data_IF_968044201979
#
_entry.id   IF_968044201979
#
_cell.length_a   1.000
_cell.length_b   1.000
_cell.length_c   1.000
_cell.angle_alpha   90.00
_cell.angle_beta   90.00
_cell.angle_gamma   90.00
#
_symmetry.space_group_name_H-M   'P 1'
#
loop_
_entity.id
_entity.type
_entity.pdbx_description
1 polymer ?
#
# COMPACT_ATOMS: atom_id res chain seq x y z
N UNK A 1 -47.76 -38.13 -22.98
CA UNK A 1 -48.98 -39.01 -22.34
C UNK A 1 -48.49 -39.12 -20.65
N UNK A 2 -48.63 -38.51 -19.46
CA UNK A 2 -49.97 -37.88 -19.54
C UNK A 2 -49.34 -36.24 -18.97
N UNK A 3 -50.07 -35.20 -19.15
CA UNK A 3 -50.75 -33.91 -18.32
C UNK A 3 -50.30 -33.68 -17.16
N UNK A 4 -49.93 -32.90 -17.03
CA UNK A 4 -50.75 -31.36 -16.70
C UNK A 4 -51.52 -31.05 -15.85
N UNK A 5 -51.38 -30.32 -14.77
CA UNK A 5 -52.38 -29.85 -13.80
C UNK A 5 -51.51 -28.34 -13.44
N UNK A 6 -52.04 -27.22 -14.41
CA UNK A 6 -52.04 -25.78 -13.48
C UNK A 6 -53.00 -25.61 -12.20
N UNK A 7 -52.62 -24.84 -11.01
CA UNK A 7 -53.41 -23.87 -10.63
C UNK A 7 -53.77 -22.62 -9.58
N UNK A 8 -53.12 -21.84 -10.16
CA UNK A 8 -53.18 -20.52 -9.82
C UNK A 8 -55.05 -19.96 -8.63
N UNK A 9 -54.84 -19.77 -7.90
CA UNK A 9 -55.96 -19.16 -6.99
C UNK A 9 -55.42 -17.71 -6.52
N UNK A 10 -56.50 -16.63 -7.12
CA UNK A 10 -56.50 -15.20 -6.51
C UNK A 10 -57.75 -15.20 -6.00
N UNK A 11 -57.05 -13.93 -5.25
CA UNK A 11 -57.95 -13.02 -4.16
C UNK A 11 -58.93 -13.41 -3.29
N UNK A 12 -59.49 -12.89 -2.63
CA UNK A 12 -60.31 -11.63 -1.77
C UNK A 12 -60.16 -11.45 -0.79
N UNK A 13 -60.57 -10.18 -0.41
CA UNK A 13 -60.93 -8.69 0.13
C UNK A 13 -61.76 -9.08 1.66
N UNK A 14 -61.15 -8.23 2.32
CA UNK A 14 -62.28 -7.42 3.11
C UNK A 14 -62.80 -6.97 4.67
N UNK A 15 -61.76 -5.97 5.21
CA UNK A 15 -62.44 -5.01 5.67
C UNK A 15 -63.97 -5.13 7.09
N UNK A 16 -64.07 -4.12 8.09
CA UNK A 16 -65.09 -3.91 8.69
C UNK A 16 -65.08 -4.62 10.06
N UNK A 17 -65.21 -4.04 11.81
CA UNK A 17 -65.47 -2.68 11.72
C UNK A 17 -65.26 -2.90 13.56
N UNK A 18 -65.12 -1.98 14.64
CA UNK A 18 -66.04 -1.09 15.21
C UNK A 18 -64.57 -0.21 16.35
N UNK A 19 -65.02 1.06 15.98
CA UNK A 19 -65.97 1.92 17.02
C UNK A 19 -65.47 1.95 18.34
N UNK A 20 -65.31 2.88 19.15
CA UNK A 20 -65.39 4.10 19.74
C UNK A 20 -64.78 4.72 20.68
N UNK A 21 -64.47 6.00 20.74
CA UNK A 21 -65.32 7.24 21.42
C UNK A 21 -64.20 8.21 21.46
N UNK A 22 -65.03 9.88 21.26
CA UNK A 22 -64.20 11.06 21.04
C UNK A 22 -63.87 11.56 22.02
N UNK A 23 -62.92 12.50 21.62
CA UNK A 23 -62.96 14.01 22.59
C UNK A 23 -62.29 15.32 21.42
N UNK A 24 -63.49 15.32 20.80
CA UNK A 24 -62.95 17.03 20.28
C UNK A 24 -62.55 18.31 21.08
N UNK A 25 -61.41 18.61 20.49
CA UNK A 25 -60.83 20.42 20.99
C UNK A 25 -60.16 20.74 19.79
N UNK A 26 -61.20 21.12 18.13
CA UNK A 26 -60.67 22.89 18.01
C UNK A 26 -59.21 23.27 17.85
N UNK A 27 -58.62 23.27 16.83
CA UNK A 27 -57.98 24.33 16.57
C UNK A 27 -57.40 24.32 14.62
N UNK A 28 -58.32 25.14 14.46
CA UNK A 28 -57.47 26.57 13.40
C UNK A 28 -56.81 25.89 12.10
N UNK A 29 -57.56 25.49 11.41
CA UNK A 29 -56.98 25.71 10.06
C UNK A 29 -56.13 27.02 9.56
N UNK A 30 -55.06 26.65 9.14
CA UNK A 30 -54.67 27.77 8.45
C UNK A 30 -53.78 27.29 7.48
N UNK A 31 -53.64 27.42 5.97
CA UNK A 31 -52.87 26.69 4.93
C UNK A 31 -51.93 26.90 4.55
N UNK A 32 -50.99 25.93 4.11
CA UNK A 32 -50.11 25.39 3.57
C UNK A 32 -49.38 27.00 2.34
N UNK A 33 -48.59 27.25 2.74
CA UNK A 33 -48.10 28.66 1.43
C UNK A 33 -46.28 28.12 1.30
N UNK A 34 -45.76 28.10 0.79
CA UNK A 34 -44.41 27.47 -0.29
C UNK A 34 -44.04 28.75 -0.30
N UNK A 35 -43.12 29.49 0.66
CA UNK A 35 -42.31 30.33 0.06
C UNK A 35 -40.77 29.83 0.24
N UNK A 36 -40.19 29.71 -0.87
CA UNK A 36 -38.33 29.51 -0.80
C UNK A 36 -37.85 31.16 -0.65
N UNK A 37 -37.41 30.89 0.52
CA UNK A 37 -36.69 32.11 0.90
C UNK A 37 -35.28 31.36 0.68
N UNK A 38 -34.52 32.36 -0.46
CA UNK A 38 -33.41 32.05 -0.97
C UNK A 38 -32.68 33.65 0.24
N UNK A 39 -32.60 33.55 1.23
CA UNK A 39 -31.61 34.35 2.21
C UNK A 39 -30.14 34.11 1.51
N UNK A 40 -29.67 34.76 0.60
CA UNK A 40 -28.61 35.54 0.70
C UNK A 40 -27.75 36.67 1.41
N UNK A 41 -28.09 36.37 2.77
CA UNK A 41 -27.92 37.72 4.06
C UNK A 41 -26.53 38.00 3.64
N UNK A 42 -26.20 39.18 2.61
CA UNK A 42 -25.07 40.23 2.64
C UNK A 42 -25.54 40.80 3.86
N UNK A 43 -24.28 40.77 4.79
CA UNK A 43 -24.28 41.93 5.99
C UNK A 43 -23.51 42.92 5.67
N UNK A 44 -23.73 43.96 5.10
CA UNK A 44 -22.98 45.08 4.70
C UNK A 44 -22.61 45.98 6.85
N UNK A 45 -21.70 45.86 6.61
CA UNK A 45 -21.58 46.84 8.27
C UNK A 45 -21.07 47.69 7.88
N UNK A 46 -21.73 48.89 8.12
CA UNK A 46 -21.82 50.02 7.90
C UNK A 46 -20.87 50.78 9.41
N UNK A 47 -19.65 50.60 9.58
CA UNK A 47 -19.38 51.21 10.69
C UNK A 47 -19.08 53.08 11.37
N UNK A 48 -20.46 52.99 11.64
CA UNK A 48 -20.71 54.62 12.08
C UNK A 48 -20.36 54.82 13.85
N UNK A 49 -18.88 55.23 14.40
CA UNK A 49 -18.79 56.20 15.09
C UNK A 49 -17.60 56.46 15.09
N UNK A 50 -16.87 57.16 15.40
CA UNK A 50 -16.13 57.45 15.99
C UNK A 50 -15.72 56.86 17.81
N UNK A 51 -14.94 56.44 17.99
CA UNK A 51 -14.00 56.37 19.41
C UNK A 51 -13.28 55.70 19.46
N UNK A 52 -11.89 55.83 19.91
CA UNK A 52 -10.70 55.42 19.89
C UNK A 52 -10.88 54.23 21.17
N UNK A 53 -10.92 53.05 20.71
CA UNK A 53 -10.22 51.87 21.65
C UNK A 53 -10.05 50.73 20.76
N UNK A 54 -8.74 50.55 21.35
CA UNK A 54 -7.51 49.36 20.85
C UNK A 54 -8.48 48.15 20.37
N UNK A 55 -8.08 47.50 19.26
CA UNK A 55 -8.07 46.29 18.55
C UNK A 55 -8.85 44.90 19.23
N UNK A 56 -9.45 44.43 19.46
CA UNK A 56 -10.06 43.10 19.87
C UNK A 56 -9.68 41.72 18.86
N UNK A 57 -8.68 41.24 19.19
CA UNK A 57 -8.33 39.92 18.48
C UNK A 57 -9.61 38.78 18.56
N UNK A 58 -10.86 39.08 18.87
CA UNK A 58 -11.70 37.99 19.42
C UNK A 58 -12.64 38.01 17.70
N UNK A 59 -12.88 39.18 17.18
CA UNK A 59 -13.10 39.32 15.75
C UNK A 59 -13.03 38.35 14.63
N UNK A 60 -11.12 38.62 14.14
CA UNK A 60 -10.04 37.81 14.13
C UNK A 60 -10.38 36.10 14.02
N UNK A 61 -11.12 35.90 14.83
CA UNK A 61 -10.96 34.28 15.16
C UNK A 61 -12.52 33.81 14.65
N UNK A 62 -13.22 34.46 14.16
CA UNK A 62 -14.65 33.83 13.41
C UNK A 62 -14.33 33.05 12.37
N UNK A 63 -13.28 33.11 11.31
CA UNK A 63 -13.08 32.74 10.21
C UNK A 63 -12.52 31.36 10.18
N UNK A 64 -13.51 30.23 9.50
CA UNK A 64 -13.56 29.03 9.72
C UNK A 64 -12.02 28.07 9.03
N UNK A 65 -11.53 29.34 8.22
CA UNK A 65 -10.31 28.66 7.97
C UNK A 65 -8.73 29.28 8.70
N UNK A 66 -9.20 30.22 9.58
CA UNK A 66 -8.57 31.15 10.38
C UNK A 66 -6.84 29.96 11.11
N UNK A 67 -7.82 29.01 11.45
CA UNK A 67 -6.61 28.04 12.56
C UNK A 67 -5.82 27.43 10.90
N UNK A 68 -6.44 27.26 10.35
CA UNK A 68 -5.74 26.14 8.96
C UNK A 68 -4.72 27.31 8.66
N UNK A 69 -5.01 28.40 8.03
CA UNK A 69 -3.86 29.12 7.73
C UNK A 69 -2.30 29.07 8.93
N UNK A 70 -2.62 29.25 10.30
CA UNK A 70 -1.72 29.24 11.10
C UNK A 70 -0.83 27.56 10.63
N UNK A 71 -1.93 26.36 10.59
CA UNK A 71 -1.42 25.35 11.30
C UNK A 71 -0.52 25.24 9.86
N UNK A 72 -1.27 25.33 8.28
CA UNK A 72 -0.07 24.69 7.38
C UNK A 72 0.71 25.70 6.55
N UNK A 73 0.61 26.60 7.74
CA UNK A 73 1.64 28.07 6.73
C UNK A 73 3.06 27.18 6.37
N UNK A 74 3.90 27.32 5.31
CA UNK A 74 4.73 26.89 4.10
C UNK A 74 5.01 25.07 3.83
N UNK A 75 3.58 24.96 4.36
CA UNK A 75 2.55 23.97 3.02
C UNK A 75 2.63 23.57 2.02
N UNK A 76 2.24 22.84 1.08
CA UNK A 76 1.31 23.13 0.05
C UNK A 76 -0.34 23.22 0.29
N UNK A 77 -0.48 23.03 1.57
CA UNK A 77 -1.74 22.96 2.14
C UNK A 77 -1.54 24.84 2.61
N UNK A 78 -1.21 25.49 2.45
CA UNK A 78 -1.18 26.61 2.77
C UNK A 78 -2.53 27.70 1.94
N UNK A 79 -2.86 27.89 3.25
CA UNK A 79 -4.12 28.98 2.57
C UNK A 79 -3.71 30.51 2.75
N UNK A 80 -4.28 31.32 2.12
CA UNK A 80 -4.25 32.23 2.26
C UNK A 80 -4.42 33.17 2.98
N UNK A 81 -3.29 34.16 3.93
CA UNK A 81 -4.12 34.74 5.08
C UNK A 81 -5.15 35.43 5.14
N UNK A 82 -6.22 35.23 6.25
CA UNK A 82 -6.89 36.43 6.88
C UNK A 82 -6.99 37.75 6.07
N UNK A 83 -7.29 38.39 5.35
CA UNK A 83 -7.22 40.05 5.42
C UNK A 83 -8.85 40.49 6.04
N UNK A 84 -8.50 41.79 7.00
CA UNK A 84 -9.71 42.17 7.69
C UNK A 84 -9.65 43.36 6.57
N UNK A 85 -10.72 44.10 5.80
CA UNK A 85 -10.72 45.48 5.47
C UNK A 85 -11.89 46.05 5.61
N UNK A 86 -11.85 47.52 5.75
CA UNK A 86 -13.17 47.89 6.25
C UNK A 86 -14.06 48.31 5.42
N UNK A 87 -14.04 47.78 4.04
CA UNK A 87 -15.07 47.23 3.04
C UNK A 87 -14.56 45.67 2.79
N UNK A 88 -14.84 44.82 2.77
CA UNK A 88 -15.06 43.62 2.68
C UNK A 88 -16.38 42.34 2.60
N UNK A 89 -16.17 41.69 2.04
CA UNK A 89 -17.45 40.79 1.71
C UNK A 89 -17.49 40.03 2.65
N UNK A 90 -18.24 39.54 3.38
CA UNK A 90 -18.47 38.52 4.84
C UNK A 90 -19.51 37.08 4.35
N UNK A 91 -18.91 36.05 4.26
CA UNK A 91 -19.91 35.14 3.65
C UNK A 91 -20.40 34.16 5.45
N UNK A 92 -21.60 33.58 5.47
CA UNK A 92 -21.65 33.06 6.65
C UNK A 92 -21.17 31.44 5.98
N UNK A 93 -21.05 31.01 7.31
CA UNK A 93 -20.40 28.94 6.78
C UNK A 93 -21.40 28.15 6.17
N UNK A 94 -22.63 28.66 6.55
CA UNK A 94 -23.90 27.67 6.30
C UNK A 94 -24.47 27.38 5.19
N UNK A 95 -24.03 28.33 4.40
CA UNK A 95 -24.64 28.69 3.17
C UNK A 95 -24.22 26.94 2.26
N UNK A 96 -24.97 26.63 1.99
CA UNK A 96 -24.90 25.01 0.88
C UNK A 96 -23.88 24.83 0.13
N UNK A 97 -23.46 25.91 -0.64
CA UNK A 97 -22.35 25.86 -1.81
C UNK A 97 -20.86 25.44 -0.80
N UNK A 98 -20.80 26.15 0.14
CA UNK A 98 -20.19 26.32 1.28
C UNK A 98 -19.70 24.72 2.40
N UNK A 99 -20.99 24.36 2.65
CA UNK A 99 -20.74 23.14 3.01
C UNK A 99 -20.50 21.81 2.25
N UNK A 100 -21.19 22.02 1.29
CA UNK A 100 -20.21 20.86 0.00
C UNK A 100 -18.60 21.16 -0.19
N UNK A 101 -18.22 22.44 -0.25
CA UNK A 101 -16.44 22.32 -0.22
C UNK A 101 -15.94 22.01 0.99
N UNK A 102 -16.59 22.62 2.41
CA UNK A 102 -16.03 22.22 3.22
C UNK A 102 -16.24 20.42 3.28
N UNK A 103 -16.79 20.01 2.73
CA UNK A 103 -16.52 18.64 3.51
C UNK A 103 -15.80 17.78 2.71
N UNK A 104 -16.14 18.13 0.91
CA UNK A 104 -14.49 17.96 0.66
C UNK A 104 -13.75 18.38 0.90
N UNK A 105 -13.33 18.75 1.29
CA UNK A 105 -12.01 19.75 2.16
C UNK A 105 -11.56 18.91 3.47
N UNK A 106 -12.27 18.42 4.20
CA UNK A 106 -12.07 17.27 5.20
C UNK A 106 -11.02 16.28 5.24
N UNK A 107 -10.74 16.02 3.72
CA UNK A 107 -9.82 14.78 3.31
C UNK A 107 -8.38 15.68 3.29
N UNK A 108 -8.35 16.37 3.27
CA UNK A 108 -7.17 17.48 3.19
C UNK A 108 -6.37 18.22 5.01
N UNK A 109 -8.21 18.58 5.13
CA UNK A 109 -7.88 19.56 6.92
C UNK A 109 -8.86 18.67 7.80
N UNK A 110 -8.67 17.29 8.26
CA UNK A 110 -9.47 17.26 9.12
C UNK A 110 -9.81 17.99 10.56
N UNK A 111 -9.60 18.71 10.45
CA UNK A 111 -10.16 20.14 11.78
C UNK A 111 -11.42 20.02 11.35
N UNK A 112 -11.86 20.55 9.77
CA UNK A 112 -13.06 20.94 9.07
C UNK A 112 -14.01 20.05 9.93
N UNK A 113 -14.12 18.48 10.15
CA UNK A 113 -15.04 17.68 10.43
C UNK A 113 -15.43 18.16 11.43
N UNK A 114 -14.89 18.61 12.68
CA UNK A 114 -15.54 19.01 13.77
C UNK A 114 -16.03 20.10 13.85
N UNK A 115 -15.73 20.95 12.31
CA UNK A 115 -16.21 22.48 12.57
C UNK A 115 -17.49 22.29 11.52
N UNK A 116 -18.26 20.88 11.23
CA UNK A 116 -19.07 21.32 10.37
C UNK A 116 -20.42 21.20 10.82
N UNK A 117 -20.14 20.65 12.49
CA UNK A 117 -21.32 20.00 12.83
C UNK A 117 -21.85 21.99 13.70
N UNK A 118 -20.67 22.85 13.64
CA UNK A 118 -20.82 23.91 14.58
C UNK A 118 -20.48 25.51 13.21
N UNK A 119 -20.74 25.12 11.89
CA UNK A 119 -20.71 25.94 10.80
C UNK A 119 -21.41 27.32 11.30
N UNK A 120 -22.63 27.24 11.95
CA UNK A 120 -23.62 28.53 12.13
C UNK A 120 -22.62 29.49 13.15
N UNK A 121 -21.16 29.13 13.97
CA UNK A 121 -20.17 30.02 14.77
C UNK A 121 -18.91 30.40 13.71
N UNK A 122 -19.03 30.39 12.56
CA UNK A 122 -18.24 30.52 11.47
C UNK A 122 -19.08 31.23 10.21
N UNK A 123 -17.98 32.29 9.58
CA UNK A 123 -17.70 33.19 8.65
C UNK A 123 -16.92 32.35 7.87
N UNK A 124 -17.07 33.23 6.63
CA UNK A 124 -15.93 33.23 5.45
C UNK A 124 -15.35 34.19 5.12
N UNK A 125 -14.17 35.10 4.83
CA UNK A 125 -13.66 36.24 4.86
C UNK A 125 -13.44 35.87 3.09
N UNK A 126 -13.65 36.94 2.17
CA UNK A 126 -13.75 37.39 0.66
C UNK A 126 -12.39 36.45 0.25
N UNK A 127 -11.29 36.58 0.93
CA UNK A 127 -10.43 35.88 0.05
C UNK A 127 -9.89 34.15 0.35
N UNK A 128 -10.40 33.69 1.48
CA UNK A 128 -11.49 32.44 1.63
C UNK A 128 -12.54 31.76 0.66
N UNK A 129 -13.04 32.48 0.74
CA UNK A 129 -13.95 32.47 -0.12
C UNK A 129 -13.61 32.30 -1.54
N UNK A 130 -13.22 33.14 -2.01
CA UNK A 130 -12.00 33.01 -3.77
C UNK A 130 -11.64 31.72 -3.91
N UNK A 131 -10.63 31.60 -2.71
CA UNK A 131 -9.47 30.93 -2.56
C UNK A 131 -10.39 28.97 -3.04
N UNK A 132 -11.81 28.81 -2.21
CA UNK A 132 -11.72 27.48 -1.66
C UNK A 132 -13.33 27.65 -2.25
N UNK A 133 -14.10 28.23 -2.20
CA UNK A 133 -15.36 28.38 -2.31
C UNK A 133 -15.65 28.51 -3.82
N UNK A 134 -15.34 29.57 -4.15
CA UNK A 134 -15.52 30.55 -5.59
C UNK A 134 -15.46 29.29 -7.10
N UNK A 135 -14.25 29.08 -6.47
CA UNK A 135 -14.09 27.85 -7.79
C UNK A 135 -12.81 26.21 -7.20
N UNK A 136 -13.01 25.63 -7.91
CA UNK A 136 -12.54 24.26 -7.57
C UNK A 136 -10.79 24.21 -7.96
N UNK A 137 -10.35 25.14 -8.34
CA UNK A 137 -9.03 25.04 -8.61
C UNK A 137 -8.28 24.79 -7.35
N UNK A 138 -8.24 25.22 -6.16
CA UNK A 138 -7.86 24.99 -4.99
C UNK A 138 -7.70 23.18 -5.10
N UNK A 139 -8.70 22.88 -4.98
CA UNK A 139 -9.37 21.37 -4.37
C UNK A 139 -8.73 20.45 -5.56
N UNK A 140 -8.59 20.81 -6.99
CA UNK A 140 -7.86 20.40 -8.60
C UNK A 140 -6.15 19.79 -8.00
N UNK A 141 -5.66 21.21 -7.64
CA UNK A 141 -4.50 21.26 -7.21
C UNK A 141 -4.25 20.18 -6.77
N UNK A 142 -4.54 19.79 -5.15
CA UNK A 142 -4.62 19.22 -3.85
C UNK A 142 -4.98 17.98 -4.56
N UNK A 143 -5.82 17.19 -5.04
CA UNK A 143 -5.93 16.07 -5.50
C UNK A 143 -5.16 15.75 -6.65
N UNK A 144 -4.66 16.56 -7.54
CA UNK A 144 -3.64 16.19 -8.16
C UNK A 144 -2.32 16.01 -7.87
N UNK A 145 -2.30 16.54 -6.35
CA UNK A 145 -0.94 16.34 -5.91
C UNK A 145 -0.69 14.47 -5.20
N UNK A 146 -1.93 15.02 -4.46
CA UNK A 146 -2.13 13.19 -3.92
C UNK A 146 -2.30 12.33 -4.93
N UNK A 147 -2.79 12.45 -6.02
CA UNK A 147 -2.96 11.57 -6.71
C UNK A 147 -1.21 11.25 -7.35
N UNK A 148 -0.51 12.18 -7.77
CA UNK A 148 1.01 12.07 -7.88
C UNK A 148 1.59 11.05 -6.67
N UNK A 149 1.29 11.95 -5.32
CA UNK A 149 1.80 10.75 -3.81
C UNK A 149 1.79 9.37 -3.58
N UNK A 150 0.41 8.73 -4.62
CA UNK A 150 -0.51 7.72 -4.39
C UNK A 150 0.67 6.89 -5.41
N UNK A 151 0.42 7.49 -6.66
CA UNK A 151 1.47 6.54 -7.90
C UNK A 151 3.14 6.74 -7.14
N UNK A 152 3.81 7.50 -7.00
CA UNK A 152 5.14 7.34 -5.93
C UNK A 152 5.01 6.11 -4.94
N UNK A 153 3.92 6.10 -4.26
CA UNK A 153 3.55 5.08 -2.82
C UNK A 153 3.95 3.51 -3.68
N UNK A 154 3.14 3.52 -4.73
CA UNK A 154 2.55 2.11 -5.50
C UNK A 154 4.25 1.93 -6.15
N UNK A 155 4.70 2.57 -6.61
CA UNK A 155 6.12 2.44 -7.66
C UNK A 155 7.15 1.74 -6.28
N UNK A 156 7.04 2.74 -5.22
CA UNK A 156 8.23 2.88 -4.00
C UNK A 156 7.52 1.16 -3.24
N UNK A 157 6.88 0.89 -3.10
CA UNK A 157 6.07 -0.64 -2.51
C UNK A 157 6.47 -1.74 -3.14
N UNK A 158 6.01 -1.37 -4.70
CA UNK A 158 6.76 -2.85 -5.69
C UNK A 158 8.50 -2.60 -5.62
N UNK A 159 8.99 -1.76 -5.65
CA UNK A 159 10.41 -1.10 -5.74
C UNK A 159 10.86 -2.22 -4.49
N UNK A 160 10.46 -1.70 -3.65
CA UNK A 160 10.40 -2.63 -1.88
C UNK A 160 10.09 -3.79 -2.13
N UNK A 161 9.46 -4.27 -2.95
CA UNK A 161 8.78 -6.05 -2.81
C UNK A 161 9.89 -7.12 -4.12
N UNK A 162 10.25 -6.02 -4.80
CA UNK A 162 11.51 -6.66 -5.83
C UNK A 162 12.80 -7.07 -5.23
N UNK A 163 13.60 -5.68 -4.13
CA UNK A 163 14.15 -5.89 -3.60
C UNK A 163 14.19 -7.08 -2.61
N UNK A 164 13.73 -7.55 -1.94
CA UNK A 164 13.25 -8.54 -0.92
C UNK A 164 13.29 -9.36 -1.53
N UNK A 165 12.85 -10.01 -2.50
CA UNK A 165 12.86 -11.28 -3.38
C UNK A 165 14.49 -11.34 -3.76
N UNK A 166 15.35 -10.06 -4.21
CA UNK A 166 16.29 -10.41 -4.82
C UNK A 166 17.46 -10.54 -3.53
N UNK A 167 16.82 -9.72 -2.84
CA UNK A 167 17.76 -10.62 -2.06
C UNK A 167 17.72 -11.86 -1.00
N UNK A 168 16.81 -12.75 -1.28
CA UNK A 168 16.16 -14.10 -0.60
C UNK A 168 16.75 -15.23 -1.55
N UNK A 169 16.80 -14.61 -3.08
CA UNK A 169 17.25 -15.57 -3.95
C UNK A 169 19.21 -15.25 -3.92
N UNK A 170 19.53 -14.20 -3.20
CA UNK A 170 21.19 -13.62 -3.41
C UNK A 170 21.50 -15.00 -2.51
N UNK A 171 20.39 -15.37 -1.43
CA UNK A 171 20.49 -15.61 -0.29
C UNK A 171 20.67 -17.23 -0.09
N UNK A 172 19.77 -17.48 -1.03
CA UNK A 172 19.55 -18.84 -1.21
C UNK A 172 20.80 -19.31 -2.46
N UNK A 173 21.44 -18.93 -3.12
CA UNK A 173 22.27 -18.67 -4.39
C UNK A 173 23.52 -19.17 -3.51
N UNK A 174 24.07 -17.95 -2.82
CA UNK A 174 25.32 -18.01 -1.78
C UNK A 174 25.26 -19.55 -1.03
N UNK A 175 23.94 -20.18 -0.47
CA UNK A 175 23.84 -21.09 0.48
C UNK A 175 24.53 -22.26 -0.62
N UNK A 176 23.73 -22.74 -1.79
CA UNK A 176 24.08 -23.73 -3.04
C UNK A 176 25.52 -23.59 -3.07
N UNK A 177 26.12 -22.44 -3.53
CA UNK A 177 27.44 -22.10 -3.51
C UNK A 177 28.18 -23.28 -2.74
N UNK A 178 27.95 -22.54 -1.38
CA UNK A 178 28.68 -23.11 -0.13
C UNK A 178 28.73 -24.69 -0.21
N UNK A 179 27.07 -25.27 -0.51
CA UNK A 179 27.17 -26.75 -0.47
C UNK A 179 27.86 -27.32 -1.85
N UNK A 180 28.01 -26.75 -3.07
CA UNK A 180 29.20 -27.16 -3.87
C UNK A 180 30.56 -27.23 -3.72
N UNK A 181 30.78 -25.87 -3.18
CA UNK A 181 32.18 -26.14 -2.61
C UNK A 181 32.74 -27.05 -1.97
N UNK A 182 31.96 -27.29 -0.77
CA UNK A 182 32.04 -28.60 0.41
C UNK A 182 32.03 -29.72 -0.37
N UNK A 183 31.38 -29.71 -1.34
CA UNK A 183 30.55 -31.28 -2.10
C UNK A 183 32.50 -31.35 -3.14
N UNK A 184 32.54 -30.51 -3.47
CA UNK A 184 34.05 -30.46 -4.66
C UNK A 184 35.29 -30.55 -3.80
N UNK A 185 35.34 -30.10 -2.22
CA UNK A 185 36.34 -30.95 -1.49
C UNK A 185 36.29 -32.10 -0.91
N UNK A 186 35.37 -32.39 -1.20
CA UNK A 186 35.08 -34.26 -0.21
C UNK A 186 35.89 -34.95 -1.84
N UNK A 187 35.13 -34.54 -2.71
CA UNK A 187 35.46 -35.07 -3.97
C UNK A 187 36.84 -35.18 -4.24
N UNK A 188 37.53 -34.44 -4.24
CA UNK A 188 38.80 -34.21 -4.26
C UNK A 188 39.60 -34.77 -3.28
N UNK A 189 39.29 -34.66 -1.81
CA UNK A 189 39.91 -35.93 -0.99
C UNK A 189 39.70 -37.11 -1.15
N UNK A 190 38.61 -38.05 -1.39
CA UNK A 190 38.48 -39.16 -1.93
C UNK A 190 39.51 -39.66 -3.53
N UNK A 191 39.14 -38.19 -4.68
CA UNK A 191 39.86 -38.98 -5.65
C UNK A 191 41.73 -39.34 -5.20
N UNK A 192 42.21 -38.02 -4.18
CA UNK A 192 43.38 -38.21 -3.80
C UNK A 192 43.86 -39.63 -3.24
N UNK A 193 43.02 -40.17 -2.37
CA UNK A 193 43.27 -41.12 -1.54
C UNK A 193 43.30 -42.45 -2.85
N UNK A 194 42.34 -42.66 -3.64
CA UNK A 194 41.99 -43.36 -4.59
C UNK A 194 43.36 -43.35 -5.63
N UNK A 195 43.98 -42.27 -5.87
CA UNK A 195 45.27 -41.92 -6.40
C UNK A 195 46.33 -42.62 -5.95
N UNK A 196 46.56 -42.63 -4.71
CA UNK A 196 47.40 -42.91 -3.82
C UNK A 196 47.53 -44.89 -3.66
N UNK A 197 46.36 -44.82 -3.43
CA UNK A 197 45.97 -46.73 -3.71
C UNK A 197 46.22 -47.04 -5.03
N UNK A 198 45.96 -46.83 -6.22
CA UNK A 198 46.36 -46.68 -7.15
C UNK A 198 47.26 -47.16 -7.48
N UNK A 199 48.54 -46.10 -7.23
CA UNK A 199 50.13 -45.91 -7.00
C UNK A 199 50.50 -46.82 -6.48
N UNK A 200 50.40 -47.31 -4.99
CA UNK A 200 50.49 -48.60 -4.54
C UNK A 200 50.76 -49.62 -5.09
N UNK A 201 49.39 -50.00 -5.41
CA UNK A 201 49.00 -51.11 -6.37
C UNK A 201 49.48 -51.71 -7.74
N UNK A 202 49.67 -50.45 -8.32
CA UNK A 202 50.93 -50.88 -9.33
C UNK A 202 52.23 -51.19 -8.85
N UNK A 203 52.56 -50.38 -8.09
CA UNK A 203 53.76 -50.71 -7.28
C UNK A 203 54.27 -52.50 -6.91
N UNK A 204 53.07 -53.19 -6.70
CA UNK A 204 53.01 -54.16 -5.79
C UNK A 204 52.62 -54.97 -7.10
N UNK A 205 52.41 -54.91 -7.90
CA UNK A 205 52.25 -55.66 -9.58
C UNK A 205 53.27 -55.26 -10.19
N UNK A 206 54.41 -54.73 -10.38
CA UNK A 206 55.27 -54.45 -10.82
C UNK A 206 56.62 -55.56 -10.44
N UNK A 207 56.32 -54.86 -9.12
CA UNK A 207 57.00 -55.88 -7.95
C UNK A 207 56.91 -57.50 -8.44
N UNK A 208 55.64 -57.93 -8.31
CA UNK A 208 55.11 -59.35 -8.24
C UNK A 208 55.59 -59.86 -9.67
N UNK A 209 55.58 -59.30 -10.84
CA UNK A 209 56.03 -59.23 -12.27
C UNK A 209 57.41 -59.28 -12.81
N UNK A 210 58.05 -58.58 -11.95
CA UNK A 210 59.46 -58.64 -12.02
C UNK A 210 60.01 -60.20 -10.89
N UNK A 211 59.53 -60.51 -9.91
CA UNK A 211 59.60 -62.05 -9.32
C UNK A 211 59.45 -63.01 -10.26
N UNK A 212 58.45 -63.01 -10.80
CA UNK A 212 58.03 -64.12 -12.06
C UNK A 212 58.68 -63.98 -13.36
N UNK A 213 58.61 -63.26 -13.58
CA UNK A 213 60.04 -63.20 -14.73
C UNK A 213 61.30 -63.90 -13.98
N UNK A 214 61.91 -63.44 -13.44
CA UNK A 214 63.21 -63.78 -12.42
C UNK A 214 63.04 -65.42 -12.25
N UNK A 215 62.26 -66.01 -11.90
CA UNK A 215 61.93 -67.05 -11.59
C UNK A 215 61.50 -68.18 -13.03
N UNK A 216 60.58 -67.63 -13.75
CA UNK A 216 60.56 -68.43 -15.17
C UNK A 216 62.32 -68.36 -16.04
N UNK A 217 62.46 -67.56 -15.73
CA UNK A 217 64.24 -67.26 -16.25
C UNK A 217 65.17 -68.73 -15.60
N UNK A 218 65.27 -68.80 -14.59
CA UNK A 218 65.95 -69.65 -13.68
C UNK A 218 65.14 -71.19 -14.19
N UNK A 219 63.95 -71.57 -14.48
CA UNK A 219 63.34 -72.40 -14.62
C UNK A 219 63.87 -72.71 -15.97
N UNK A 220 64.29 -72.19 -16.91
CA UNK A 220 64.39 -72.47 -18.06
C UNK A 220 65.75 -72.68 -18.76
N UNK A 221 66.77 -72.18 -17.71
CA UNK A 221 67.92 -72.26 -17.49
C UNK A 221 68.43 -73.94 -17.17
N UNK A 222 67.76 -74.25 -15.61
CA UNK A 222 67.56 -75.57 -15.23
C UNK A 222 67.22 -76.98 -16.43
N UNK A 223 66.12 -76.41 -16.84
CA UNK A 223 65.83 -77.19 -18.03
C UNK A 223 66.62 -77.16 -19.33
N UNK A 224 67.18 -76.03 -19.38
CA UNK A 224 68.06 -76.57 -20.16
C UNK A 224 69.47 -77.29 -20.79
N UNK A 225 70.05 -76.85 -18.94
CA UNK A 225 70.80 -77.81 -18.35
C UNK A 225 70.79 -79.42 -18.26
N UNK A 226 69.45 -79.81 -17.97
CA UNK A 226 69.42 -81.23 -17.39
C UNK A 226 68.84 -81.65 -19.23
N UNK A 227 68.11 -80.99 -19.65
CA UNK A 227 68.59 -81.54 -21.26
C UNK A 227 68.93 -81.69 -21.99
N UNK A 228 70.37 -80.70 -21.74
CA UNK A 228 71.92 -81.18 -22.10
C UNK A 228 72.26 -82.33 -21.81
N UNK A 229 72.34 -81.92 -20.36
CA UNK A 229 73.20 -83.69 -19.38
C UNK A 229 72.22 -84.81 -19.56
N UNK A 230 71.31 -85.07 -20.06
CA UNK A 230 70.95 -86.24 -20.75
C UNK A 230 70.83 -86.42 -22.08
N UNK A 231 71.36 -85.45 -22.40
CA UNK A 231 72.26 -86.11 -24.10
C UNK A 231 73.56 -86.41 -24.13
N UNK A 232 74.11 -85.62 -22.85
CA UNK A 232 75.54 -86.05 -22.99
C UNK A 232 75.73 -87.80 -22.50
N UNK A 233 74.64 -87.67 -21.29
CA UNK A 233 74.35 -89.36 -20.92
C UNK A 233 74.03 -90.61 -22.09
N UNK A 234 73.67 -89.86 -23.56
CA UNK A 234 73.31 -91.06 -24.39
C UNK A 234 73.99 -91.23 -25.76
N UNK A 235 75.76 -90.56 -25.62
CA UNK A 235 76.38 -90.90 -26.49
C UNK A 235 77.84 -91.38 -25.77
#
# INVERSE_FOLDING_TARGET
MESMEITEIVETTKAAETTEIAKTAEIVEIAETTETINTTETIEIINTTEEDNTLSDTENLKCLFKKLVKKYKNTDLELIECEIKEKQKIRGATGLKVIEKVNLLVKYYPELENALESLDKFIIYEKHYNQIIRNNNFIEKLEKKLNFISSMNDDYNNYKGHLEKLKQQLKESEQQRLFYINLIKELETKNNELIAENNQLKEIINFNLNDQEIRIKYIKEIAQKERKNFYDDLI
#
